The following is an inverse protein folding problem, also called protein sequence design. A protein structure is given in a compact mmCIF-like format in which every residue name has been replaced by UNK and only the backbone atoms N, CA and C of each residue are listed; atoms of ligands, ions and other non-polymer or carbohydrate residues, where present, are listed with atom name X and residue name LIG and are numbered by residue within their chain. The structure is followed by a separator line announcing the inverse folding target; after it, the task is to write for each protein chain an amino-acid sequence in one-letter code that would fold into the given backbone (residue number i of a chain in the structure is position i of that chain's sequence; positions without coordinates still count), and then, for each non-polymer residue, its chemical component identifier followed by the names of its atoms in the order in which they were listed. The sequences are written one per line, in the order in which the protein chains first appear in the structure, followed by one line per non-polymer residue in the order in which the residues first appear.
data_IF_422174022891
#
_entry.id   IF_422174022891
#
_cell.length_a   1.000
_cell.length_b   1.000
_cell.length_c   1.000
_cell.angle_alpha   90.00
_cell.angle_beta   90.00
_cell.angle_gamma   90.00
#
_symmetry.space_group_name_H-M   'P 1'
#
loop_
_entity.id
_entity.type
_entity.pdbx_description
1 polymer ?
#
# COMPACT_ATOMS: atom_id res chain seq x y z
N UNK A 1 5.66 -9.07 20.58
CA UNK A 1 4.32 -9.58 20.62
C UNK A 1 3.96 -9.50 18.89
N UNK A 2 2.80 -10.61 18.70
CA UNK A 2 2.78 -10.90 17.42
C UNK A 2 1.33 -9.96 17.02
N UNK A 3 0.78 -9.66 17.86
CA UNK A 3 -0.44 -8.96 17.73
C UNK A 3 -0.66 -7.21 17.50
N UNK A 4 0.68 -6.93 17.10
CA UNK A 4 0.92 -6.18 16.78
C UNK A 4 0.03 -5.03 15.81
N UNK A 5 -0.53 -3.61 16.25
CA UNK A 5 -1.30 -3.06 15.56
C UNK A 5 -0.87 -1.57 14.82
N UNK A 6 -1.02 -0.96 14.31
CA UNK A 6 -0.35 0.37 13.95
C UNK A 6 -1.69 1.09 14.93
N UNK A 7 -1.45 2.33 15.59
CA UNK A 7 -2.10 3.53 16.34
C UNK A 7 -3.80 3.59 15.68
N UNK A 8 -4.96 2.98 16.27
CA UNK A 8 -6.18 3.44 16.13
C UNK A 8 -6.32 4.44 16.27
N UNK A 9 -6.89 5.32 15.82
CA UNK A 9 -6.63 6.72 16.30
C UNK A 9 -8.74 7.27 15.63
N UNK A 10 -9.28 8.05 16.40
CA UNK A 10 -10.11 8.88 15.75
C UNK A 10 -9.70 10.47 15.39
N UNK A 11 -9.87 10.18 14.43
CA UNK A 11 -10.03 12.12 13.56
C UNK A 11 -10.50 12.38 13.55
N UNK A 12 -10.93 14.12 14.67
CA UNK A 12 -12.29 14.68 14.40
C UNK A 12 -11.40 16.05 13.83
N UNK A 13 -12.24 16.46 12.57
CA UNK A 13 -12.09 17.51 11.98
C UNK A 13 -13.02 18.34 11.47
N UNK A 14 -12.84 19.98 12.22
CA UNK A 14 -13.58 20.65 11.85
C UNK A 14 -13.65 21.53 10.53
N UNK A 15 -14.72 21.47 9.75
CA UNK A 15 -14.34 22.44 8.78
C UNK A 15 -15.33 22.90 7.89
N UNK A 16 -15.32 24.12 7.40
CA UNK A 16 -16.85 24.66 6.25
C UNK A 16 -17.12 23.49 5.31
N UNK A 17 -18.37 23.47 5.37
CA UNK A 17 -19.41 22.19 4.55
C UNK A 17 -19.10 22.89 3.35
N UNK A 18 -18.68 22.08 2.17
CA UNK A 18 -18.35 21.85 1.03
C UNK A 18 -20.04 21.74 0.09
N UNK A 19 -19.68 22.10 -1.21
CA UNK A 19 -21.13 21.56 -1.94
C UNK A 19 -21.52 19.76 -1.97
N UNK A 20 -20.25 19.69 -1.67
CA UNK A 20 -20.27 17.93 -1.95
C UNK A 20 -20.81 17.08 -0.69
N UNK A 21 -20.47 17.78 0.68
CA UNK A 21 -20.82 17.50 1.54
C UNK A 21 -22.73 17.62 2.35
N UNK A 22 -22.85 18.67 1.31
CA UNK A 22 -24.47 19.31 1.72
C UNK A 22 -25.34 18.36 0.81
N UNK A 23 -24.77 17.85 -0.45
CA UNK A 23 -25.20 16.78 -1.17
C UNK A 23 -25.32 15.95 -0.77
N UNK A 24 -24.68 14.87 0.06
CA UNK A 24 -23.97 14.40 1.18
C UNK A 24 -25.52 14.19 1.99
N UNK A 25 -25.29 15.28 2.61
CA UNK A 25 -26.12 15.39 4.06
C UNK A 25 -28.14 15.48 3.24
N UNK A 26 -28.53 15.94 1.96
CA UNK A 26 -29.03 16.05 1.69
C UNK A 26 -29.64 14.20 1.31
N UNK A 27 -28.93 13.74 0.50
CA UNK A 27 -29.31 11.92 0.36
C UNK A 27 -29.35 11.81 1.22
N UNK A 28 -28.94 11.76 3.41
CA UNK A 28 -29.35 11.13 3.85
C UNK A 28 -30.31 11.58 4.57
N UNK A 29 -30.83 12.69 4.57
CA UNK A 29 -32.27 13.00 4.56
C UNK A 29 -33.31 12.32 4.08
N UNK A 30 -33.28 12.26 2.80
CA UNK A 30 -34.03 12.47 1.21
C UNK A 30 -34.18 10.52 2.06
N UNK A 31 -33.12 9.79 2.24
CA UNK A 31 -33.15 8.16 2.73
C UNK A 31 -33.45 8.16 4.10
N UNK A 32 -34.08 9.26 5.23
CA UNK A 32 -34.02 9.53 6.10
C UNK A 32 -35.77 9.31 6.15
N UNK A 33 -36.08 10.01 5.35
CA UNK A 33 -37.68 10.71 5.49
C UNK A 33 -37.98 9.55 4.42
N UNK A 34 -37.27 9.09 3.52
CA UNK A 34 -38.08 7.64 2.93
C UNK A 34 -38.07 6.77 3.05
N UNK A 35 -37.39 6.54 4.36
CA UNK A 35 -37.40 5.16 5.69
C UNK A 35 -38.31 5.76 6.85
N UNK A 36 -38.66 6.98 7.32
CA UNK A 36 -39.52 6.78 8.10
C UNK A 36 -41.47 6.53 7.66
N UNK A 37 -41.15 7.24 6.01
CA UNK A 37 -42.40 6.90 5.12
C UNK A 37 -42.62 5.83 5.48
N UNK A 38 -41.70 4.48 4.81
CA UNK A 38 -41.59 2.77 5.03
C UNK A 38 -42.55 2.56 6.50
N UNK A 39 -41.48 3.36 7.41
CA UNK A 39 -41.53 2.29 8.64
C UNK A 39 -42.90 2.88 9.12
N UNK A 40 -43.52 4.32 8.69
CA UNK A 40 -45.26 4.60 8.75
C UNK A 40 -46.16 3.77 7.99
N UNK A 41 -45.69 3.05 6.76
CA UNK A 41 -46.77 2.19 5.90
C UNK A 41 -46.66 0.74 6.72
N UNK A 42 -45.97 0.36 7.64
CA UNK A 42 -45.96 -0.84 8.30
C UNK A 42 -47.11 -1.16 8.75
N UNK A 43 -48.05 -2.38 8.30
CA UNK A 43 -49.45 -2.98 8.84
C UNK A 43 -49.06 -3.36 10.32
N UNK A 44 -49.44 -2.63 11.25
CA UNK A 44 -49.27 -3.23 12.77
C UNK A 44 -48.53 -1.89 13.86
N UNK A 45 -49.56 -1.01 14.41
CA UNK A 45 -49.21 0.23 15.10
C UNK A 45 -47.26 -0.24 15.98
N UNK A 46 -47.78 -1.25 16.59
CA UNK A 46 -46.18 -2.16 17.16
C UNK A 46 -44.98 -1.95 15.94
N UNK A 47 -45.26 -2.49 15.27
CA UNK A 47 -44.13 -3.19 14.31
C UNK A 47 -43.74 -1.57 13.24
N UNK A 48 -44.72 -0.82 13.36
CA UNK A 48 -44.28 0.98 12.84
C UNK A 48 -43.69 1.18 13.51
N UNK A 49 -43.98 1.49 15.17
CA UNK A 49 -42.86 2.25 16.47
C UNK A 49 -41.98 1.55 16.26
N UNK A 50 -41.82 0.14 16.50
CA UNK A 50 -40.33 -0.11 16.39
C UNK A 50 -39.13 0.03 15.59
N UNK A 51 -39.86 0.01 14.28
CA UNK A 51 -39.29 0.57 12.96
C UNK A 51 -38.59 2.22 12.94
N UNK A 52 -39.64 2.92 13.40
CA UNK A 52 -38.90 3.95 13.65
C UNK A 52 -38.46 4.47 14.85
N UNK A 53 -38.13 3.85 15.79
CA UNK A 53 -36.99 3.47 16.97
C UNK A 53 -36.02 3.66 16.44
N UNK A 54 -36.00 2.36 15.28
CA UNK A 54 -34.80 1.81 14.71
C UNK A 54 -34.23 2.86 14.08
N UNK A 55 -34.66 3.62 13.48
CA UNK A 55 -34.35 4.64 12.32
C UNK A 55 -33.60 5.79 12.79
N UNK A 56 -34.48 6.22 14.21
CA UNK A 56 -33.19 7.31 14.94
C UNK A 56 -33.66 8.65 14.62
N UNK A 57 -32.97 9.58 15.37
CA UNK A 57 -33.64 11.14 14.90
C UNK A 57 -32.86 11.46 13.68
N UNK A 58 -33.66 12.28 12.65
CA UNK A 58 -33.86 12.84 11.78
C UNK A 58 -32.26 13.37 11.41
N UNK A 59 -31.25 13.28 10.23
CA UNK A 59 -30.52 14.36 10.09
C UNK A 59 -30.84 15.81 10.13
N UNK A 60 -29.57 16.98 10.91
CA UNK A 60 -29.72 18.26 10.67
C UNK A 60 -29.17 18.39 9.03
N UNK A 61 -30.18 19.25 8.20
CA UNK A 61 -29.54 20.14 7.64
C UNK A 61 -28.34 20.71 7.43
N UNK A 62 -27.54 20.82 6.57
CA UNK A 62 -26.09 21.39 6.46
C UNK A 62 -26.14 22.49 5.48
N UNK A 63 -25.86 23.47 5.38
CA UNK A 63 -25.45 25.16 4.73
C UNK A 63 -23.80 25.12 4.05
N UNK A 64 -23.86 25.22 3.34
CA UNK A 64 -22.40 25.52 2.34
C UNK A 64 -22.01 26.43 3.07
N UNK A 65 -20.63 25.81 3.20
CA UNK A 65 -19.88 27.34 4.22
C UNK A 65 -20.02 27.12 6.01
N UNK A 66 -21.35 26.37 6.69
CA UNK A 66 -21.45 26.03 7.76
C UNK A 66 -20.46 25.43 8.57
N UNK A 67 -19.74 25.47 9.43
CA UNK A 67 -18.68 24.91 10.32
C UNK A 67 -19.50 23.46 11.11
N UNK A 68 -19.00 22.48 10.37
CA UNK A 68 -19.33 21.23 10.90
C UNK A 68 -18.10 20.46 11.36
N UNK A 69 -18.46 19.20 12.24
CA UNK A 69 -17.19 17.93 12.60
C UNK A 69 -17.62 16.73 11.50
N UNK A 70 -16.36 16.37 11.16
CA UNK A 70 -16.61 15.04 10.97
C UNK A 70 -15.49 13.85 11.86
N UNK A 71 -16.18 12.99 12.19
CA UNK A 71 -14.93 11.72 12.98
C UNK A 71 -14.72 10.72 12.21
N UNK A 72 -14.01 10.24 11.66
CA UNK A 72 -13.42 8.81 11.12
C UNK A 72 -12.19 8.61 12.03
N UNK A 73 -12.13 7.24 12.21
CA UNK A 73 -11.02 6.05 12.68
C UNK A 73 -10.51 6.27 11.63
N UNK A 74 -9.39 5.90 11.96
CA UNK A 74 -8.09 5.47 11.26
C UNK A 74 -6.86 4.66 11.90
N UNK A 75 -6.29 3.68 11.08
CA UNK A 75 -5.41 2.73 11.89
C UNK A 75 -6.21 1.36 12.15
N UNK A 76 -5.54 0.59 13.11
CA UNK A 76 -5.93 -0.64 13.83
C UNK A 76 -5.24 -1.74 12.48
N UNK A 77 -4.60 -1.39 11.37
CA UNK A 77 -3.87 -2.40 10.44
C UNK A 77 -3.22 -3.60 11.50
N UNK A 78 -3.71 -4.67 11.51
CA UNK A 78 -2.49 -5.68 11.80
C UNK A 78 -1.22 -5.41 10.88
N UNK A 79 0.05 -5.66 12.08
CA UNK A 79 1.25 -5.36 11.52
C UNK A 79 1.84 -6.82 10.86
N UNK A 80 1.25 -8.33 11.55
CA UNK A 80 1.85 -9.57 11.08
C UNK A 80 0.52 -10.30 10.66
N UNK A 81 -0.69 -9.68 10.59
CA UNK A 81 -1.91 -10.49 10.01
C UNK A 81 -2.74 -10.52 9.22
N UNK A 82 -3.06 -10.83 7.98
CA UNK A 82 -3.76 -10.29 6.95
C UNK A 82 -4.60 -9.73 7.16
N UNK A 83 -5.58 -10.67 7.87
CA UNK A 83 -7.35 -10.46 8.08
C UNK A 83 -7.45 -9.06 9.19
N UNK A 84 -6.12 -9.10 9.92
CA UNK A 84 -6.04 -8.05 10.89
C UNK A 84 -6.22 -9.06 12.33
N UNK A 85 -5.95 -8.07 13.60
CA UNK A 85 -6.34 -8.37 14.80
C UNK A 85 -7.82 -8.29 15.11
N UNK A 86 -8.59 -9.01 15.52
CA UNK A 86 -10.25 -8.83 16.10
C UNK A 86 -10.15 -9.23 17.37
N UNK A 87 -10.99 -9.06 18.27
CA UNK A 87 -11.83 -9.18 19.75
C UNK A 87 -12.20 -10.76 19.51
N UNK A 88 -11.91 -11.86 20.47
CA UNK A 88 -12.57 -12.91 20.62
C UNK A 88 -13.13 -13.15 21.84
N UNK A 89 -14.12 -13.98 21.64
CA UNK A 89 -14.60 -14.96 23.04
C UNK A 89 -13.27 -16.09 23.77
N UNK A 90 -13.86 -16.53 24.57
CA UNK A 90 -12.99 -17.51 25.64
C UNK A 90 -12.71 -19.12 24.70
N UNK A 91 -13.74 -19.17 23.55
CA UNK A 91 -14.21 -19.72 22.96
C UNK A 91 -12.92 -19.75 21.38
N UNK A 92 -12.43 -18.51 21.24
CA UNK A 92 -11.93 -18.23 20.12
C UNK A 92 -12.48 -17.82 19.15
N UNK A 93 -14.18 -17.40 19.26
CA UNK A 93 -14.76 -16.75 18.40
C UNK A 93 -14.98 -15.37 17.97
N UNK A 94 -15.08 -14.60 17.15
CA UNK A 94 -14.87 -13.19 16.40
C UNK A 94 -16.06 -12.31 17.33
N UNK A 95 -15.74 -11.59 18.34
CA UNK A 95 -16.70 -11.00 19.07
C UNK A 95 -17.18 -10.13 18.51
N UNK A 96 -18.04 -9.84 17.77
CA UNK A 96 -18.98 -8.53 16.60
C UNK A 96 -19.83 -7.81 17.52
N UNK A 97 -19.07 -6.27 17.45
CA UNK A 97 -19.73 -5.16 18.26
C UNK A 97 -18.89 -4.87 19.22
N UNK A 98 -17.61 -5.34 19.94
CA UNK A 98 -16.97 -4.93 20.44
C UNK A 98 -15.98 -3.49 20.02
N UNK A 99 -16.17 -1.94 20.39
CA UNK A 99 -15.45 -1.49 19.80
C UNK A 99 -14.78 -0.08 20.65
N UNK A 100 -13.68 0.08 20.24
CA UNK A 100 -12.49 0.26 20.98
C UNK A 100 -12.32 1.94 21.33
N UNK A 101 -12.04 1.99 22.69
CA UNK A 101 -12.28 2.96 23.31
C UNK A 101 -11.52 3.95 23.26
N UNK A 102 -12.25 5.55 23.79
CA UNK A 102 -10.89 6.41 23.38
C UNK A 102 -9.70 6.31 24.87
N UNK A 103 -8.74 6.11 24.73
CA UNK A 103 -7.71 6.99 25.65
C UNK A 103 -6.97 7.98 25.49
N UNK A 104 -6.67 8.92 26.75
CA UNK A 104 -6.29 9.87 26.69
C UNK A 104 -6.87 10.95 26.28
N UNK A 105 -6.19 12.34 26.35
CA UNK A 105 -7.01 13.74 25.86
C UNK A 105 -6.41 13.56 24.29
N UNK A 106 -7.66 14.39 23.62
CA UNK A 106 -7.44 14.69 22.39
C UNK A 106 -6.09 15.18 22.15
N UNK A 107 -5.29 14.81 21.22
CA UNK A 107 -4.35 16.02 20.57
C UNK A 107 -4.51 16.69 19.60
N UNK A 108 -4.63 18.07 19.82
CA UNK A 108 -4.76 19.16 18.36
C UNK A 108 -3.38 18.67 17.18
N UNK A 109 -3.50 18.03 16.65
CA UNK A 109 -2.83 18.37 15.47
C UNK A 109 -2.75 19.26 14.45
N UNK A 110 -3.69 20.05 13.87
CA UNK A 110 -3.79 21.59 13.21
C UNK A 110 -4.94 21.70 13.94
N UNK A 111 -5.14 23.41 13.98
CA UNK A 111 -6.22 24.59 14.28
C UNK A 111 -7.56 23.55 13.97
N UNK A 112 -8.18 22.83 12.77
CA UNK A 112 -9.24 22.03 12.78
C UNK A 112 -9.42 20.56 13.05
N UNK A 113 -8.14 19.70 13.60
CA UNK A 113 -7.83 18.56 13.43
C UNK A 113 -7.32 17.92 14.96
N UNK A 114 -8.57 17.02 15.04
CA UNK A 114 -7.86 16.68 16.43
C UNK A 114 -7.81 15.23 16.40
N UNK A 115 -6.79 14.51 17.38
CA UNK A 115 -6.65 12.66 17.08
C UNK A 115 -6.59 13.00 18.23
N UNK A 116 -7.14 11.27 18.95
CA UNK A 116 -7.64 10.73 20.01
C UNK A 116 -6.93 9.28 19.57
N UNK A 117 -6.03 8.84 20.49
CA UNK A 117 -6.41 7.20 20.71
C UNK A 117 -7.26 6.26 21.09
N UNK A 118 -7.54 5.34 20.41
CA UNK A 118 -8.34 4.44 20.67
C UNK A 118 -7.55 2.88 21.11
N UNK A 119 -8.21 2.40 21.86
CA UNK A 119 -8.06 1.11 22.51
C UNK A 119 -8.81 0.35 23.03
N UNK A 120 -8.79 -1.67 22.72
CA UNK A 120 -9.53 -2.02 23.37
C UNK A 120 -9.36 -2.51 25.07
N UNK A 121 -10.60 -2.37 25.71
CA UNK A 121 -10.25 -2.77 27.39
C UNK A 121 -9.64 -4.25 26.93
N UNK A 122 -8.64 -3.88 28.58
CA UNK A 122 -7.45 -4.83 28.41
C UNK A 122 -8.23 -6.02 28.74
N UNK A 123 -9.41 -6.49 29.06
CA UNK A 123 -10.33 -7.51 29.44
C UNK A 123 -10.87 -8.18 28.66
N UNK A 124 -10.45 -7.51 26.77
CA UNK A 124 -11.12 -8.11 25.59
C UNK A 124 -9.42 -8.84 25.25
N UNK A 125 -9.80 -10.11 24.98
CA UNK A 125 -9.04 -11.13 24.28
C UNK A 125 -8.28 -11.04 22.39
N UNK A 126 -7.88 -10.48 22.27
CA UNK A 126 -7.34 -10.22 20.59
C UNK A 126 -6.43 -11.52 20.33
N UNK A 127 -7.07 -11.84 19.36
CA UNK A 127 -6.33 -12.85 18.07
C UNK A 127 -6.00 -12.48 17.02
N UNK A 128 -5.24 -12.94 16.58
CA UNK A 128 -4.33 -12.59 14.99
C UNK A 128 -5.34 -13.37 13.97
N UNK A 129 -5.74 -13.00 12.61
CA UNK A 129 -6.17 -13.61 11.34
C UNK A 129 -5.79 -13.65 9.96
N UNK A 130 -5.90 -14.89 9.36
CA UNK A 130 -5.56 -14.55 8.19
C UNK A 130 -3.81 -14.92 7.97
N UNK A 131 -3.41 -14.35 6.78
CA UNK A 131 -2.11 -15.04 6.50
C UNK A 131 -0.90 -14.43 7.43
N UNK A 132 -0.29 -15.19 7.91
CA UNK A 132 0.90 -14.45 9.08
C UNK A 132 2.01 -13.81 7.78
N UNK A 133 2.38 -12.64 8.16
CA UNK A 133 3.21 -11.79 6.95
C UNK A 133 4.40 -11.95 7.39
N UNK A 134 5.12 -13.14 7.14
CA UNK A 134 6.58 -13.16 7.52
C UNK A 134 7.45 -11.96 6.71
N UNK A 135 7.17 -11.35 6.01
CA UNK A 135 8.01 -9.96 5.35
C UNK A 135 8.05 -9.21 6.63
N UNK A 136 7.44 -8.87 7.46
CA UNK A 136 7.33 -7.66 8.40
C UNK A 136 8.14 -8.46 9.39
N UNK A 137 7.97 -9.95 9.75
CA UNK A 137 8.80 -10.39 11.10
C UNK A 137 10.21 -9.73 10.65
N UNK A 138 10.99 -10.49 9.39
CA UNK A 138 12.04 -9.95 8.73
C UNK A 138 12.25 -8.18 8.88
N UNK A 139 11.74 -7.41 8.65
CA UNK A 139 11.45 -6.02 8.81
C UNK A 139 11.71 -5.80 10.63
N UNK A 140 11.19 -6.63 11.50
CA UNK A 140 11.38 -6.07 12.65
C UNK A 140 12.58 -6.76 13.38
N UNK A 141 13.07 -8.00 12.70
CA UNK A 141 14.49 -8.86 13.21
C UNK A 141 15.65 -7.56 12.40
N UNK A 142 15.06 -6.62 11.38
CA UNK A 142 16.06 -5.64 10.98
C UNK A 142 16.06 -3.99 12.09
N UNK A 143 15.29 -4.42 12.91
CA UNK A 143 14.78 -3.46 14.00
C UNK A 143 14.05 -1.99 13.32
N UNK A 144 13.15 -2.45 12.60
CA UNK A 144 11.66 -1.70 12.32
C UNK A 144 10.89 -1.84 12.99
N UNK A 145 10.54 -0.17 13.66
CA UNK A 145 9.31 -0.12 14.57
C UNK A 145 7.69 0.21 13.00
N UNK A 146 7.13 -0.54 13.60
CA UNK A 146 5.36 0.08 12.79
C UNK A 146 4.30 0.41 13.60
N UNK A 147 4.25 0.33 14.54
CA UNK A 147 3.34 0.78 15.62
C UNK A 147 3.12 2.38 15.03
N UNK A 148 4.32 3.11 14.64
CA UNK A 148 3.87 4.59 14.44
C UNK A 148 3.62 4.82 12.92
N UNK A 149 3.18 3.66 11.82
CA UNK A 149 3.41 3.66 10.51
C UNK A 149 1.72 3.28 10.05
N UNK A 150 1.63 4.17 9.39
CA UNK A 150 0.00 4.84 8.42
C UNK A 150 -0.09 3.11 8.03
N UNK A 151 -1.01 3.19 7.53
CA UNK A 151 -1.47 2.11 6.47
C UNK A 151 -0.84 1.71 5.38
N UNK A 152 -0.85 3.09 4.70
CA UNK A 152 -0.20 3.15 3.37
C UNK A 152 0.87 2.87 3.47
N UNK A 153 1.86 3.06 4.76
CA UNK A 153 2.98 3.02 4.55
C UNK A 153 3.57 1.65 5.01
N UNK A 154 2.93 0.93 5.84
CA UNK A 154 2.86 -0.65 5.85
C UNK A 154 2.51 -1.73 4.80
N UNK A 155 1.45 -0.89 3.42
CA UNK A 155 1.00 -1.38 2.47
C UNK A 155 2.66 -1.52 1.64
N UNK A 156 2.96 -0.45 1.65
CA UNK A 156 4.07 -0.38 0.72
C UNK A 156 5.33 -0.86 1.33
N UNK A 157 5.86 -1.10 2.06
CA UNK A 157 6.76 -1.77 2.94
C UNK A 157 6.22 -3.20 2.90
N UNK A 158 5.39 -3.77 2.07
CA UNK A 158 5.27 -5.19 1.86
C UNK A 158 5.45 -5.89 0.54
N UNK A 159 5.75 -4.85 -0.26
CA UNK A 159 5.67 -4.31 -2.28
C UNK A 159 7.28 -5.10 -2.26
N UNK A 160 8.50 -4.88 -1.40
CA UNK A 160 10.39 -4.97 -1.83
C UNK A 160 10.00 -6.68 -1.23
N UNK A 161 9.44 -6.52 -0.14
CA UNK A 161 9.87 -8.40 0.49
C UNK A 161 8.87 -9.43 -0.19
N UNK A 162 7.56 -8.72 -0.97
CA UNK A 162 7.30 -9.82 -1.85
C UNK A 162 7.73 -9.67 -3.24
N UNK A 163 8.57 -8.12 -4.31
CA UNK A 163 9.12 -8.80 -5.06
C UNK A 163 10.34 -9.14 -4.87
N UNK A 164 11.49 -9.23 -3.85
CA UNK A 164 12.93 -9.70 -3.69
C UNK A 164 12.72 -11.40 -3.43
N UNK A 165 11.82 -11.63 -2.60
CA UNK A 165 11.67 -13.13 -2.02
C UNK A 165 11.58 -14.45 -3.51
N UNK A 166 10.66 -13.97 -4.65
CA UNK A 166 10.59 -15.29 -4.91
C UNK A 166 12.25 -15.52 -5.63
N UNK A 167 13.33 -14.14 -6.31
CA UNK A 167 14.60 -13.98 -6.50
C UNK A 167 14.88 -14.69 -5.12
N UNK A 168 15.31 -14.36 -4.41
CA UNK A 168 16.24 -14.77 -3.32
C UNK A 168 16.02 -16.17 -3.18
N UNK A 169 14.38 -17.03 -3.18
CA UNK A 169 14.15 -18.69 -3.15
C UNK A 169 15.14 -19.29 -4.74
N UNK A 170 14.98 -18.23 -5.57
CA UNK A 170 15.70 -18.76 -6.49
C UNK A 170 17.14 -18.69 -6.75
N UNK A 171 18.01 -17.74 -6.77
CA UNK A 171 19.45 -17.54 -6.03
C UNK A 171 19.43 -18.70 -5.12
N UNK A 172 19.07 -18.77 -4.21
CA UNK A 172 19.27 -19.91 -3.31
C UNK A 172 19.36 -21.71 -4.10
N UNK A 173 18.54 -21.96 -4.53
CA UNK A 173 18.04 -23.24 -5.10
C UNK A 173 19.03 -22.83 -6.00
N UNK A 174 19.38 -22.01 -6.88
CA UNK A 174 20.37 -22.18 -7.87
C UNK A 174 21.91 -22.47 -7.57
N UNK A 175 22.16 -21.75 -6.50
CA UNK A 175 23.15 -22.36 -5.60
C UNK A 175 23.88 -23.77 -5.55
N UNK A 176 22.16 -24.39 -5.44
CA UNK A 176 22.39 -26.26 -5.05
C UNK A 176 22.25 -26.71 -6.26
N UNK A 177 21.91 -25.85 -7.32
CA UNK A 177 21.88 -27.24 -8.61
C UNK A 177 22.73 -26.78 -9.18
N UNK A 178 23.43 -27.98 -10.27
CA UNK A 178 24.64 -27.74 -11.05
C UNK A 178 24.84 -27.09 -12.05
N UNK A 179 25.87 -26.45 -12.36
CA UNK A 179 26.01 -25.59 -13.61
C UNK A 179 26.13 -25.99 -14.77
N UNK A 180 25.72 -25.77 -15.98
CA UNK A 180 25.54 -25.98 -17.06
C UNK A 180 26.79 -25.97 -17.65
N UNK A 181 27.74 -26.35 -18.94
CA UNK A 181 28.83 -26.53 -19.37
C UNK A 181 28.72 -25.23 -19.95
N UNK A 182 30.64 -24.88 -19.80
CA UNK A 182 31.33 -23.54 -19.87
C UNK A 182 31.05 -22.93 -21.45
N UNK A 183 30.85 -24.31 -22.38
CA UNK A 183 31.38 -23.75 -23.81
C UNK A 183 29.85 -23.41 -23.94
N UNK A 184 28.62 -24.02 -23.54
CA UNK A 184 27.23 -23.77 -24.01
C UNK A 184 27.26 -22.05 -23.40
N UNK A 185 27.12 -22.24 -22.38
CA UNK A 185 27.08 -20.89 -21.23
C UNK A 185 27.65 -19.85 -22.21
N UNK A 186 29.38 -19.46 -22.77
CA UNK A 186 30.08 -19.20 -23.50
C UNK A 186 29.54 -18.32 -24.96
N UNK A 187 28.81 -19.49 -25.63
CA UNK A 187 28.27 -19.41 -27.09
C UNK A 187 27.03 -18.58 -26.63
N UNK A 188 25.91 -19.21 -25.36
CA UNK A 188 24.43 -18.64 -25.12
C UNK A 188 24.75 -16.87 -25.25
N UNK A 189 25.58 -16.84 -23.84
CA UNK A 189 26.39 -15.34 -23.60
C UNK A 189 26.36 -14.51 -25.07
N UNK A 190 27.57 -14.87 -25.67
CA UNK A 190 28.04 -14.29 -26.75
C UNK A 190 27.29 -14.39 -28.00
N UNK A 191 26.06 -15.24 -27.94
CA UNK A 191 24.97 -14.63 -29.04
C UNK A 191 24.06 -13.73 -28.07
N UNK A 192 23.18 -13.74 -27.14
CA UNK A 192 22.59 -12.81 -26.39
C UNK A 192 23.14 -11.42 -26.79
N UNK A 193 24.78 -11.08 -26.19
CA UNK A 193 25.18 -9.95 -25.97
C UNK A 193 25.86 -8.96 -27.38
N UNK A 194 25.53 -9.91 -28.48
CA UNK A 194 25.50 -9.39 -29.74
C UNK A 194 24.40 -8.76 -30.54
N UNK A 195 24.49 -7.38 -30.59
CA UNK A 195 23.61 -6.68 -31.58
C UNK A 195 23.20 -7.76 -32.38
N UNK A 196 21.65 -7.18 -32.91
CA UNK A 196 21.54 -8.26 -34.32
C UNK A 196 21.85 -6.75 -35.13
N UNK A 197 22.05 -7.00 -36.87
CA UNK A 197 22.40 -6.42 -37.69
C UNK A 197 21.77 -6.98 -38.40
N UNK A 198 20.48 -5.25 -39.03
CA UNK A 198 19.78 -6.13 -40.22
C UNK A 198 20.38 -6.72 -41.79
N UNK A 199 21.63 -6.77 -42.15
CA UNK A 199 22.53 -7.69 -42.84
C UNK A 199 22.81 -8.64 -42.25
N UNK A 200 22.42 -9.55 -42.81
CA UNK A 200 22.26 -11.21 -42.31
C UNK A 200 24.02 -12.04 -42.58
N UNK A 201 24.67 -11.05 -43.52
CA UNK A 201 26.12 -11.36 -43.85
C UNK A 201 26.85 -10.85 -42.87
N UNK A 202 26.91 -9.50 -42.43
CA UNK A 202 27.62 -8.83 -41.43
C UNK A 202 26.61 -9.39 -39.89
N UNK A 203 25.87 -9.80 -39.86
CA UNK A 203 25.06 -10.05 -38.54
C UNK A 203 25.99 -11.81 -38.10
N UNK A 204 25.95 -12.60 -39.02
CA UNK A 204 27.19 -14.03 -39.16
C UNK A 204 28.47 -13.67 -38.57
N UNK A 205 28.92 -12.73 -39.51
CA UNK A 205 30.19 -12.08 -39.08
C UNK A 205 30.79 -11.87 -37.29
N UNK A 206 29.89 -10.76 -37.22
CA UNK A 206 29.42 -10.56 -35.85
C UNK A 206 29.36 -11.23 -34.80
N UNK A 207 28.56 -12.56 -34.75
CA UNK A 207 28.20 -13.70 -33.83
C UNK A 207 29.47 -14.18 -34.06
N UNK A 208 30.67 -14.52 -35.09
CA UNK A 208 31.61 -15.28 -35.64
C UNK A 208 32.40 -15.04 -34.43
N UNK A 209 32.85 -13.36 -35.17
CA UNK A 209 33.97 -12.22 -33.85
C UNK A 209 33.27 -12.62 -32.73
N UNK A 210 32.19 -12.57 -31.78
CA UNK A 210 32.13 -12.69 -30.65
C UNK A 210 32.51 -14.40 -29.81
N UNK A 211 31.92 -15.30 -30.98
CA UNK A 211 32.69 -16.82 -30.57
C UNK A 211 34.26 -16.95 -29.70
N UNK A 212 34.44 -16.22 -30.74
CA UNK A 212 36.45 -16.38 -30.97
C UNK A 212 36.93 -15.49 -29.66
N UNK A 213 35.95 -14.63 -29.08
CA UNK A 213 36.41 -13.82 -28.05
C UNK A 213 35.37 -13.75 -26.92
N UNK A 214 35.15 -15.19 -26.22
CA UNK A 214 34.41 -14.92 -24.96
C UNK A 214 35.22 -13.65 -23.89
N UNK A 215 36.37 -13.57 -23.67
CA UNK A 215 36.50 -13.10 -22.62
C UNK A 215 36.54 -11.25 -22.31
N UNK A 216 36.23 -10.68 -23.97
CA UNK A 216 36.06 -9.28 -24.46
C UNK A 216 34.72 -9.34 -23.91
N UNK A 217 33.46 -10.43 -23.85
CA UNK A 217 32.25 -9.85 -23.50
C UNK A 217 31.92 -10.31 -22.06
N UNK A 218 32.78 -11.17 -21.40
CA UNK A 218 33.37 -10.93 -19.70
C UNK A 218 33.54 -9.29 -19.74
N UNK A 219 34.35 -8.77 -19.94
CA UNK A 219 34.92 -7.40 -19.37
C UNK A 219 33.77 -6.71 -19.63
N UNK A 220 32.88 -6.59 -20.30
CA UNK A 220 32.10 -5.92 -20.66
C UNK A 220 30.62 -6.12 -19.40
N UNK A 221 31.00 -6.63 -18.82
CA UNK A 221 29.83 -7.36 -17.06
C UNK A 221 30.48 -5.72 -16.76
N UNK A 222 29.54 -5.91 -15.42
CA UNK A 222 29.95 -4.72 -14.35
C UNK A 222 30.19 -5.73 -13.07
N UNK A 223 30.25 -6.94 -12.94
CA UNK A 223 30.93 -7.48 -12.34
C UNK A 223 31.86 -8.88 -12.48
N UNK A 224 32.58 -8.20 -13.35
CA UNK A 224 34.07 -9.28 -14.03
C UNK A 224 34.02 -10.43 -13.28
N UNK A 225 34.16 -11.62 -13.51
CA UNK A 225 34.49 -12.97 -12.80
C UNK A 225 33.31 -13.85 -11.71
N UNK A 226 32.11 -12.82 -12.21
CA UNK A 226 31.11 -13.42 -11.54
C UNK A 226 30.11 -14.12 -12.28
N UNK A 227 29.27 -14.99 -11.69
CA UNK A 227 28.38 -15.54 -13.01
C UNK A 227 26.87 -14.60 -12.73
N UNK A 228 27.21 -13.20 -12.41
CA UNK A 228 26.10 -12.31 -12.77
C UNK A 228 26.40 -11.69 -14.07
N UNK A 229 25.28 -12.05 -15.08
CA UNK A 229 25.09 -11.35 -16.18
C UNK A 229 24.96 -9.70 -16.54
N UNK A 230 25.02 -8.96 -15.55
CA UNK A 230 24.39 -7.37 -15.60
C UNK A 230 25.56 -7.08 -16.83
N UNK A 231 25.34 -6.14 -17.91
CA UNK A 231 26.15 -6.00 -18.84
C UNK A 231 26.45 -3.92 -17.73
N UNK A 232 27.49 -3.09 -17.76
CA UNK A 232 27.52 -2.18 -18.04
C UNK A 232 26.99 -1.11 -18.88
N UNK A 233 25.92 0.24 -18.48
CA UNK A 233 25.55 1.00 -18.75
C UNK A 233 26.29 1.36 -20.39
N UNK A 234 25.65 1.25 -21.21
CA UNK A 234 26.46 2.72 -22.33
C UNK A 234 26.23 3.71 -21.82
N UNK A 235 26.92 4.81 -22.90
CA UNK A 235 26.77 5.89 -22.88
C UNK A 235 25.00 6.05 -23.64
N UNK A 236 24.84 5.69 -23.97
CA UNK A 236 23.39 5.91 -24.62
C UNK A 236 22.55 5.86 -23.70
N UNK A 237 22.61 4.75 -22.88
CA UNK A 237 21.61 4.12 -22.07
C UNK A 237 21.84 5.15 -20.94
N UNK A 238 22.48 5.67 -20.29
CA UNK A 238 23.02 6.84 -19.42
C UNK A 238 21.89 8.45 -19.40
N UNK A 239 22.73 8.39 -20.69
CA UNK A 239 22.09 9.59 -21.52
C UNK A 239 20.51 9.55 -21.34
N UNK A 240 19.86 8.61 -21.41
CA UNK A 240 18.62 8.43 -22.09
C UNK A 240 17.70 8.31 -20.55
N UNK A 241 18.31 7.77 -19.41
CA UNK A 241 17.92 8.07 -17.71
C UNK A 241 18.32 9.30 -17.47
N UNK A 242 19.20 10.31 -17.70
CA UNK A 242 19.68 11.53 -17.32
C UNK A 242 18.54 12.14 -18.10
N UNK A 243 18.14 12.07 -19.11
CA UNK A 243 16.86 12.98 -20.65
C UNK A 243 15.67 12.62 -19.22
N UNK A 244 15.62 11.50 -19.15
CA UNK A 244 14.28 10.75 -18.36
C UNK A 244 13.94 11.43 -17.20
N UNK A 245 14.84 11.42 -16.96
CA UNK A 245 15.28 11.92 -15.22
C UNK A 245 14.62 13.39 -15.34
N UNK A 246 15.54 14.27 -16.20
CA UNK A 246 15.35 15.54 -15.99
C UNK A 246 13.87 15.98 -16.24
N UNK A 247 13.49 15.13 -17.28
CA UNK A 247 11.83 15.62 -17.70
C UNK A 247 10.60 15.44 -16.60
N UNK A 248 11.12 14.41 -16.00
CA UNK A 248 10.21 13.83 -14.92
C UNK A 248 10.36 15.22 -13.63
N UNK A 249 11.40 15.86 -13.09
CA UNK A 249 11.18 17.06 -12.71
C UNK A 249 10.90 17.87 -13.35
N UNK A 250 10.96 18.24 -14.20
CA UNK A 250 10.39 19.97 -15.44
C UNK A 250 8.60 19.16 -15.34
N UNK A 251 8.40 18.12 -15.29
CA UNK A 251 6.81 18.04 -15.18
C UNK A 251 6.32 17.92 -13.84
N UNK A 252 6.89 17.67 -13.04
CA UNK A 252 6.57 17.85 -11.18
C UNK A 252 7.14 19.30 -11.14
N UNK A 253 7.63 20.34 -11.57
CA UNK A 253 8.10 21.77 -11.62
C UNK A 253 7.02 22.26 -12.15
N UNK A 254 7.15 22.06 -13.27
CA UNK A 254 5.41 22.63 -13.68
C UNK A 254 4.32 22.57 -13.19
N UNK A 255 4.31 21.04 -12.46
CA UNK A 255 2.88 21.01 -11.46
C UNK A 255 2.89 22.13 -10.24
N UNK A 256 3.95 21.96 -10.09
CA UNK A 256 4.12 22.86 -8.85
C UNK A 256 4.29 24.26 -8.87
N UNK A 257 4.22 24.74 -10.08
CA UNK A 257 4.51 26.61 -10.32
C UNK A 257 2.82 27.08 -10.54
N UNK A 258 2.14 26.06 -11.99
CA UNK A 258 0.81 25.64 -12.24
C UNK A 258 -0.15 25.98 -10.36
N UNK A 259 0.09 24.89 -9.61
CA UNK A 259 -0.41 25.00 -8.25
C UNK A 259 -0.13 26.19 -7.73
N UNK A 260 1.18 27.37 -7.63
CA UNK A 260 1.33 28.33 -7.01
C UNK A 260 0.54 29.54 -7.51
N UNK A 261 -0.05 29.73 -9.17
CA UNK A 261 -0.95 30.37 -9.41
C UNK A 261 -2.01 30.63 -9.10
N UNK A 262 -2.45 29.56 -8.49
CA UNK A 262 -4.08 28.91 -8.07
C UNK A 262 -4.07 28.83 -7.00
N UNK A 263 -3.11 29.30 -5.52
CA UNK A 263 -3.13 30.16 -4.81
C UNK A 263 -3.31 31.79 -4.14
#
# INVERSE_FOLDING_TARGET
DYLETNELVRVTETRAASPSDVARRQAEIDQWTAAEQAALAIDGATRSQEALEQLGPAPEPLAVGERFSTTSVRGGQSVFWGDGVKPVDDEGNVLGGVKPKPIGEPVVVDENITRQRLAYDESVELKGFGNFKLDFLLYQLAGMDFSTKTDATLSTLELPAKIVSPFLVMIVCSLFTPRNSQEALDRYYSKMKTPVDPDPAKDNEKLALAYRSPEEMERRKLFPGSSLEFQKPRAVDIIGFIVCFAICFAIIGLAMLVGTIGS
#
